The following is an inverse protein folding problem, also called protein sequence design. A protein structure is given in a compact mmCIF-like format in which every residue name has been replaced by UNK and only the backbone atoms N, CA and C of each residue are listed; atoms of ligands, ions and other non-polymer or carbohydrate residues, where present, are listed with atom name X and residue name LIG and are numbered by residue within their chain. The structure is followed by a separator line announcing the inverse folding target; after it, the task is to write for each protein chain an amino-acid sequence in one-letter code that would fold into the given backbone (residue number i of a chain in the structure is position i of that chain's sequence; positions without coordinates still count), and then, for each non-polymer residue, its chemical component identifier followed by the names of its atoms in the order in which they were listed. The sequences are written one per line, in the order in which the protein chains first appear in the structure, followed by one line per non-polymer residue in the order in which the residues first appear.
data_IF_246566902114
#
_entry.id   IF_246566902114
#
_cell.length_a   1.000
_cell.length_b   1.000
_cell.length_c   1.000
_cell.angle_alpha   90.00
_cell.angle_beta   90.00
_cell.angle_gamma   90.00
#
_symmetry.space_group_name_H-M   'P 1'
#
loop_
_entity.id
_entity.type
_entity.pdbx_description
1 polymer ?
#
# COMPACT_ATOMS: atom_id res chain seq x y z
N UNK A 1 -7.30 -31.46 68.76
CA UNK A 1 -6.15 -31.97 67.92
C UNK A 1 -7.16 -31.80 66.75
N UNK A 2 -6.42 -31.65 65.57
CA UNK A 2 -6.33 -31.66 64.36
C UNK A 2 -5.12 -31.54 63.24
N UNK A 3 -5.30 -32.51 62.53
CA UNK A 3 -3.55 -32.67 61.65
C UNK A 3 -4.06 -31.87 60.51
N UNK A 4 -2.99 -30.91 60.32
CA UNK A 4 -2.82 -30.25 58.87
C UNK A 4 -1.85 -31.28 57.81
N UNK A 5 -2.01 -31.50 57.11
CA UNK A 5 -2.03 -32.02 55.79
C UNK A 5 -0.62 -31.42 54.99
N UNK A 6 0.33 -31.42 54.76
CA UNK A 6 1.66 -30.84 53.91
C UNK A 6 1.36 -31.59 52.67
N UNK A 7 1.73 -30.99 52.01
CA UNK A 7 1.84 -31.35 50.22
C UNK A 7 3.26 -31.51 49.96
N UNK A 8 4.05 -32.12 49.69
CA UNK A 8 5.65 -31.26 49.07
C UNK A 8 5.55 -31.00 47.59
N UNK A 9 6.14 -30.09 47.66
CA UNK A 9 6.51 -28.87 46.17
C UNK A 9 8.09 -29.86 45.49
N UNK A 10 7.20 -30.39 43.94
CA UNK A 10 8.76 -31.09 43.29
C UNK A 10 9.46 -29.85 43.13
N UNK A 11 10.79 -29.90 43.49
CA UNK A 11 11.65 -28.76 42.83
C UNK A 11 11.85 -29.34 41.17
N UNK A 12 12.33 -28.52 40.21
CA UNK A 12 12.96 -29.04 38.71
C UNK A 12 13.88 -28.17 38.73
N UNK A 13 15.17 -29.03 38.69
CA UNK A 13 16.27 -28.28 37.98
C UNK A 13 16.33 -28.37 36.47
N UNK A 14 16.72 -28.13 36.18
CA UNK A 14 17.81 -27.94 34.87
C UNK A 14 18.11 -26.80 34.43
N UNK A 15 19.59 -26.85 33.75
CA UNK A 15 20.10 -26.25 33.05
C UNK A 15 20.07 -24.62 32.97
N UNK A 16 21.27 -24.09 33.37
CA UNK A 16 22.45 -22.86 33.23
C UNK A 16 22.53 -23.22 31.69
N UNK A 17 22.31 -22.61 30.57
CA UNK A 17 23.08 -22.63 29.47
C UNK A 17 23.80 -21.12 29.22
N UNK A 18 24.91 -20.93 29.15
CA UNK A 18 25.89 -20.39 29.12
C UNK A 18 25.94 -18.82 27.87
N UNK A 19 26.11 -17.95 29.08
CA UNK A 19 26.89 -16.79 28.35
C UNK A 19 27.55 -16.51 27.79
N UNK A 20 27.84 -16.85 26.39
CA UNK A 20 29.23 -16.39 25.77
C UNK A 20 29.12 -14.98 25.10
N UNK A 21 30.47 -14.22 25.40
CA UNK A 21 30.48 -12.93 25.12
C UNK A 21 31.02 -12.66 23.47
N UNK A 22 29.94 -12.01 22.97
CA UNK A 22 30.31 -11.81 21.28
C UNK A 22 31.40 -10.70 21.13
N UNK A 23 32.63 -11.30 20.55
CA UNK A 23 33.74 -10.16 20.47
C UNK A 23 33.34 -9.46 19.46
N UNK A 24 33.57 -8.23 20.21
CA UNK A 24 34.06 -6.96 18.89
C UNK A 24 34.62 -6.79 18.07
N UNK A 25 33.96 -7.13 16.48
CA UNK A 25 34.47 -6.71 15.57
C UNK A 25 34.97 -4.97 15.60
N UNK A 26 36.42 -4.60 15.37
CA UNK A 26 36.59 -3.46 15.10
C UNK A 26 36.94 -3.19 13.40
N UNK A 27 36.03 -2.08 13.12
CA UNK A 27 36.60 -1.82 11.64
C UNK A 27 37.71 -1.47 11.32
N UNK A 28 38.55 -2.31 9.89
CA UNK A 28 39.46 -2.14 9.51
C UNK A 28 39.34 -1.07 8.06
N UNK A 29 40.32 0.14 8.87
CA UNK A 29 40.38 1.27 8.07
C UNK A 29 40.86 0.78 6.81
N UNK A 30 40.01 0.68 5.75
CA UNK A 30 40.50 0.55 4.27
C UNK A 30 40.83 2.18 3.68
N UNK A 31 41.91 2.67 3.83
CA UNK A 31 42.49 3.83 3.47
C UNK A 31 42.53 3.78 1.64
N UNK A 32 41.39 4.25 0.71
CA UNK A 32 41.54 3.84 -0.55
C UNK A 32 41.49 5.88 -1.25
N UNK A 33 42.86 6.04 -2.13
CA UNK A 33 42.60 7.65 -2.45
C UNK A 33 42.09 7.69 -3.20
N UNK A 34 42.11 9.67 -2.75
CA UNK A 34 41.18 10.60 -3.85
C UNK A 34 41.98 10.86 -5.14
N UNK A 35 41.44 10.10 -6.14
CA UNK A 35 42.06 10.94 -7.23
C UNK A 35 40.51 11.51 -8.37
N UNK A 36 40.42 12.31 -8.14
CA UNK A 36 39.95 13.59 -8.98
C UNK A 36 40.38 13.45 -10.41
N UNK A 37 39.19 13.47 -11.35
CA UNK A 37 39.04 13.70 -12.94
C UNK A 37 37.80 14.23 -13.36
N UNK A 38 37.88 15.56 -13.37
CA UNK A 38 36.77 16.11 -14.14
C UNK A 38 36.79 15.57 -15.22
N UNK A 39 35.37 15.48 -15.50
CA UNK A 39 34.88 15.15 -17.20
C UNK A 39 33.35 15.09 -17.21
N UNK A 40 33.01 16.32 -17.96
CA UNK A 40 31.66 16.70 -18.65
C UNK A 40 30.51 16.01 -18.48
N UNK A 41 29.85 17.15 -17.73
CA UNK A 41 28.32 16.88 -18.17
C UNK A 41 28.05 16.78 -19.92
N UNK A 42 27.90 15.97 -20.29
CA UNK A 42 27.51 15.75 -21.79
C UNK A 42 25.82 15.28 -21.58
N UNK A 43 25.30 16.81 -22.08
CA UNK A 43 23.91 17.18 -22.36
C UNK A 43 23.35 15.70 -23.19
N UNK A 44 22.25 14.84 -23.00
CA UNK A 44 21.43 13.55 -23.65
C UNK A 44 20.81 14.56 -24.77
N UNK A 45 21.03 14.38 -26.11
CA UNK A 45 19.75 14.86 -26.75
C UNK A 45 19.02 13.43 -26.68
N UNK A 46 17.41 14.32 -26.63
CA UNK A 46 16.49 13.57 -26.45
C UNK A 46 16.42 12.91 -27.98
N UNK A 47 16.95 12.41 -28.59
CA UNK A 47 16.46 12.15 -30.18
C UNK A 47 15.24 11.22 -30.51
N UNK A 48 14.06 11.44 -31.05
CA UNK A 48 13.36 10.76 -31.72
C UNK A 48 13.37 10.29 -32.52
N UNK A 49 13.49 8.74 -32.64
CA UNK A 49 13.02 8.37 -33.78
C UNK A 49 12.78 6.46 -33.06
N UNK A 50 11.90 5.98 -33.77
CA UNK A 50 12.27 4.85 -34.35
C UNK A 50 10.55 3.45 -33.49
N UNK A 51 9.16 4.04 -33.77
CA UNK A 51 8.42 3.05 -33.49
C UNK A 51 9.30 1.66 -34.33
N UNK A 52 9.43 1.01 -33.54
CA UNK A 52 9.68 -0.65 -34.41
C UNK A 52 8.64 -1.53 -33.80
N UNK A 53 8.58 -1.94 -34.56
CA UNK A 53 7.24 -3.69 -34.08
C UNK A 53 7.95 -3.75 -33.86
N UNK A 54 8.52 -4.79 -32.69
CA UNK A 54 9.24 -5.86 -32.18
C UNK A 54 8.47 -6.96 -30.61
N UNK A 55 7.83 -7.48 -30.62
CA UNK A 55 7.41 -8.73 -29.42
C UNK A 55 8.67 -9.08 -29.28
N UNK A 56 8.38 -8.50 -27.86
CA UNK A 56 8.58 -9.59 -26.52
C UNK A 56 8.39 -8.34 -25.01
N UNK A 57 8.35 -9.27 -24.34
CA UNK A 57 8.42 -8.11 -22.69
C UNK A 57 7.49 -8.01 -22.43
N UNK A 58 6.44 -9.23 -21.33
CA UNK A 58 5.22 -8.82 -20.71
C UNK A 58 6.06 -7.80 -19.06
N UNK A 59 6.31 -6.56 -19.65
CA UNK A 59 6.02 -5.37 -18.64
C UNK A 59 4.31 -5.08 -18.27
N UNK A 60 4.04 -5.91 -17.11
CA UNK A 60 2.57 -5.70 -16.74
C UNK A 60 2.21 -4.18 -16.44
N UNK A 61 1.72 -3.63 -17.71
CA UNK A 61 1.11 -2.26 -17.93
C UNK A 61 0.06 -2.07 -16.59
N UNK A 62 -0.18 -1.09 -16.33
CA UNK A 62 -1.30 -0.37 -15.46
C UNK A 62 -2.69 -1.20 -16.29
N UNK A 63 -2.58 -1.41 -17.59
CA UNK A 63 -3.95 -1.88 -18.12
C UNK A 63 -3.37 -3.53 -18.33
N UNK A 64 -2.74 -3.88 -17.65
CA UNK A 64 -3.40 -5.98 -17.03
C UNK A 64 -3.97 -6.21 -16.24
N UNK A 65 -4.44 -4.65 -15.26
CA UNK A 65 -6.01 -4.64 -14.15
C UNK A 65 -6.78 -4.24 -15.10
N UNK A 66 -7.19 -4.80 -16.45
CA UNK A 66 -8.31 -4.78 -16.90
C UNK A 66 -8.67 -6.40 -16.38
N UNK A 67 -9.18 -6.09 -14.94
CA UNK A 67 -10.26 -6.86 -14.36
C UNK A 67 -10.78 -7.29 -16.27
N UNK A 68 -10.52 -8.42 -16.78
CA UNK A 68 -11.50 -9.12 -18.06
C UNK A 68 -12.24 -8.70 -18.10
N UNK A 69 -12.92 -7.77 -18.96
CA UNK A 69 -14.31 -7.78 -18.84
C UNK A 69 -14.83 -9.33 -19.11
N UNK A 70 -15.65 -9.80 -17.99
CA UNK A 70 -16.75 -9.98 -17.16
C UNK A 70 -17.72 -9.65 -18.08
N UNK A 71 -18.55 -9.68 -19.38
CA UNK A 71 -19.13 -9.07 -19.42
C UNK A 71 -20.35 -8.61 -18.72
N UNK A 72 -20.98 -7.64 -18.34
CA UNK A 72 -22.11 -7.95 -17.40
C UNK A 72 -22.89 -8.77 -17.94
N UNK A 73 -23.03 -10.13 -17.22
CA UNK A 73 -23.48 -10.97 -17.17
C UNK A 73 -24.36 -10.59 -16.19
N UNK A 74 -25.56 -10.56 -16.27
CA UNK A 74 -27.36 -10.04 -15.19
C UNK A 74 -26.20 -11.22 -14.40
N UNK A 75 -26.16 -11.16 -13.00
CA UNK A 75 -25.93 -12.12 -12.16
C UNK A 75 -27.26 -12.62 -11.86
N UNK A 76 -27.83 -13.79 -12.20
CA UNK A 76 -29.22 -14.10 -12.00
C UNK A 76 -29.53 -14.55 -10.95
N UNK A 77 -28.94 -13.62 -9.80
CA UNK A 77 -29.07 -13.76 -8.27
C UNK A 77 -29.15 -12.31 -7.75
N UNK A 78 -29.66 -11.32 -8.02
CA UNK A 78 -29.71 -10.32 -7.23
C UNK A 78 -28.57 -9.55 -6.65
N UNK A 79 -27.62 -9.42 -6.75
CA UNK A 79 -26.76 -8.74 -6.24
C UNK A 79 -26.32 -7.25 -6.67
N UNK A 80 -26.24 -6.39 -5.97
CA UNK A 80 -25.95 -4.84 -5.64
C UNK A 80 -25.26 -4.63 -6.27
N UNK A 81 -25.28 -3.85 -8.11
CA UNK A 81 -24.50 -3.15 -8.65
C UNK A 81 -23.07 -2.20 -7.76
N UNK A 82 -23.91 -1.92 -6.56
CA UNK A 82 -22.91 -0.58 -6.08
C UNK A 82 -21.86 -1.36 -5.29
N UNK A 83 -21.92 -2.85 -4.84
CA UNK A 83 -21.11 -3.38 -4.03
C UNK A 83 -19.53 -3.85 -5.10
N UNK A 84 -19.79 -4.15 -6.92
CA UNK A 84 -18.74 -4.47 -7.22
C UNK A 84 -18.50 -2.99 -7.92
N UNK A 85 -18.96 -1.77 -7.95
CA UNK A 85 -18.28 -0.67 -7.83
C UNK A 85 -16.96 -0.27 -7.05
N UNK A 86 -17.85 -0.02 -5.82
CA UNK A 86 -16.77 -0.45 -4.23
C UNK A 86 -15.65 -0.95 -4.39
N UNK A 87 -15.89 -2.63 -4.80
CA UNK A 87 -14.65 -3.64 -4.49
C UNK A 87 -14.00 -3.20 -6.04
N UNK A 88 -14.48 -2.08 -7.02
CA UNK A 88 -13.38 -2.32 -8.21
C UNK A 88 -12.50 -0.65 -7.76
N UNK A 89 -12.92 -0.17 -6.82
CA UNK A 89 -12.38 0.95 -6.97
C UNK A 89 -11.25 0.84 -5.51
N UNK A 90 -11.98 -0.14 -4.97
CA UNK A 90 -10.93 -0.38 -3.85
C UNK A 90 -9.78 -1.01 -4.36
N UNK A 91 -9.58 -2.13 -5.37
CA UNK A 91 -8.87 -2.57 -6.10
C UNK A 91 -7.92 -1.83 -6.82
N UNK A 92 -8.44 -1.08 -7.87
CA UNK A 92 -7.96 0.23 -8.68
C UNK A 92 -6.64 1.07 -7.30
N UNK A 93 -7.26 1.66 -6.21
CA UNK A 93 -6.30 2.35 -5.30
C UNK A 93 -5.29 1.57 -4.47
N UNK A 94 -5.68 0.76 -4.26
CA UNK A 94 -4.83 -0.21 -3.86
C UNK A 94 -3.51 -0.71 -4.66
N UNK A 95 -3.84 -1.29 -5.63
CA UNK A 95 -2.61 -1.41 -6.61
C UNK A 95 -2.03 -0.18 -7.03
N UNK A 96 -2.41 0.85 -7.39
CA UNK A 96 -2.34 2.16 -7.82
C UNK A 96 -1.12 2.65 -6.47
N UNK A 97 -1.48 2.73 -5.33
CA UNK A 97 -0.66 3.46 -4.28
C UNK A 97 0.37 2.29 -3.72
N UNK A 98 0.35 0.99 -4.31
CA UNK A 98 1.05 -0.13 -4.31
C UNK A 98 2.69 0.15 -5.62
N UNK A 99 1.98 0.50 -6.29
CA UNK A 99 2.77 0.74 -7.43
C UNK A 99 3.77 2.02 -7.47
N UNK A 100 3.39 2.94 -6.40
CA UNK A 100 4.63 3.67 -5.73
C UNK A 100 5.80 2.95 -5.24
N UNK A 101 5.77 1.93 -4.25
CA UNK A 101 6.87 1.47 -4.02
C UNK A 101 6.73 1.12 -2.26
N UNK A 102 8.09 0.88 -1.98
CA UNK A 102 8.21 0.85 -0.46
C UNK A 102 7.74 -0.37 0.33
N UNK A 103 8.13 -1.30 1.72
CA UNK A 103 7.78 -2.19 1.95
C UNK A 103 6.17 -2.45 2.46
N UNK A 104 5.45 -2.98 2.27
CA UNK A 104 4.34 -3.32 2.73
C UNK A 104 4.12 -4.07 4.00
N UNK A 105 3.12 -3.97 4.63
CA UNK A 105 3.15 -4.11 6.26
C UNK A 105 1.44 -4.43 6.71
N UNK A 106 1.46 -5.13 7.02
CA UNK A 106 -0.36 -5.47 8.09
C UNK A 106 -0.20 -4.67 8.93
N UNK A 107 -1.33 -3.78 10.08
CA UNK A 107 -1.33 -3.31 11.16
C UNK A 107 -3.02 -3.95 10.94
N UNK A 108 -3.16 -4.14 12.29
CA UNK A 108 -4.44 -4.25 12.94
C UNK A 108 -4.54 -3.60 14.21
N UNK A 109 -5.63 -2.81 14.56
CA UNK A 109 -5.98 -2.06 15.53
C UNK A 109 -7.26 -2.94 16.13
N UNK A 110 -7.42 -3.05 17.22
CA UNK A 110 -8.95 -3.39 17.95
C UNK A 110 -9.46 -2.20 18.70
N UNK A 111 -10.33 -2.13 19.51
CA UNK A 111 -10.99 -1.84 20.60
C UNK A 111 -10.76 -2.66 21.35
N UNK A 112 -10.72 -1.85 22.73
CA UNK A 112 -11.02 -2.61 23.85
C UNK A 112 -12.30 -2.43 24.73
N UNK A 113 -12.73 -3.06 25.41
CA UNK A 113 -14.47 -2.87 26.48
C UNK A 113 -14.41 -1.80 26.68
N UNK A 114 -13.37 -1.04 27.65
CA UNK A 114 -12.56 0.22 28.05
C UNK A 114 -12.78 1.52 27.17
N UNK A 115 -12.25 1.05 25.76
CA UNK A 115 -12.47 2.09 24.84
C UNK A 115 -14.06 2.30 24.76
N UNK A 116 -15.15 0.82 24.44
CA UNK A 116 -16.34 0.89 23.72
C UNK A 116 -16.91 1.73 24.79
N UNK A 117 -16.75 1.42 26.40
CA UNK A 117 -17.42 2.03 27.48
C UNK A 117 -17.18 3.47 27.58
N UNK A 118 -15.99 3.80 27.47
CA UNK A 118 -15.77 5.74 27.09
C UNK A 118 -16.53 6.25 25.99
N UNK A 119 -16.80 5.24 24.81
CA UNK A 119 -17.35 5.82 23.55
C UNK A 119 -16.27 6.25 22.86
N UNK A 120 -15.47 6.23 23.06
CA UNK A 120 -13.90 6.55 22.16
C UNK A 120 -13.99 6.67 20.70
N UNK A 121 -13.91 7.09 19.83
CA UNK A 121 -13.52 7.14 18.39
C UNK A 121 -12.40 6.74 17.96
N UNK A 122 -12.62 5.31 17.13
CA UNK A 122 -11.28 4.62 16.59
C UNK A 122 -10.56 5.67 15.28
N UNK A 123 -11.23 6.54 15.04
CA UNK A 123 -10.72 6.69 13.57
C UNK A 123 -9.81 7.86 14.39
N UNK A 124 -10.76 9.07 14.99
CA UNK A 124 -9.99 9.93 15.81
C UNK A 124 -8.47 9.67 16.50
N UNK A 125 -8.87 8.47 17.61
CA UNK A 125 -7.39 8.17 18.03
C UNK A 125 -6.48 7.86 17.13
N UNK A 126 -6.86 6.95 15.95
CA UNK A 126 -5.82 6.45 14.88
C UNK A 126 -5.04 7.65 14.13
N UNK A 127 -5.73 9.23 13.84
CA UNK A 127 -5.13 10.41 13.69
C UNK A 127 -4.12 10.71 14.42
N UNK A 128 -4.20 10.39 15.75
CA UNK A 128 -3.52 10.62 16.71
C UNK A 128 -2.14 9.73 16.80
N UNK A 129 -2.29 8.10 16.50
CA UNK A 129 -1.21 7.32 16.37
C UNK A 129 -0.77 7.54 15.09
N UNK A 130 -1.29 7.61 14.04
CA UNK A 130 -0.31 8.65 12.90
C UNK A 130 0.39 9.37 13.24
N UNK A 131 0.28 10.92 13.92
CA UNK A 131 0.88 11.49 13.90
C UNK A 131 2.14 11.42 14.84
N UNK A 132 1.91 10.31 15.49
CA UNK A 132 3.27 9.80 16.64
C UNK A 132 4.43 8.88 15.28
N UNK A 133 3.37 7.86 15.05
CA UNK A 133 4.18 7.34 13.96
C UNK A 133 5.12 7.94 12.94
N UNK A 134 4.31 9.09 12.61
CA UNK A 134 5.17 9.95 11.56
C UNK A 134 6.20 10.44 12.14
N UNK A 135 6.16 11.13 12.94
CA UNK A 135 7.57 11.86 13.80
C UNK A 135 8.64 10.86 14.38
N UNK A 136 8.15 9.72 14.87
CA UNK A 136 9.43 8.73 15.45
C UNK A 136 9.72 8.16 14.10
N UNK A 137 9.26 7.38 13.45
CA UNK A 137 9.40 6.82 11.70
C UNK A 137 9.55 7.14 10.32
N UNK A 138 8.90 8.40 10.56
CA UNK A 138 8.93 9.12 8.94
C UNK A 138 7.62 8.97 8.63
N UNK A 139 7.64 8.37 7.24
CA UNK A 139 6.78 8.03 5.79
C UNK A 139 5.52 7.13 6.71
N UNK A 140 4.56 7.42 6.60
CA UNK A 140 3.52 6.32 7.38
C UNK A 140 2.71 6.42 6.50
N UNK A 141 2.19 5.42 5.27
CA UNK A 141 0.95 5.96 4.15
C UNK A 141 0.41 4.70 4.21
N UNK A 142 -0.64 5.08 4.12
CA UNK A 142 -1.96 3.47 4.43
C UNK A 142 -2.54 3.39 3.75
N UNK A 143 -3.55 2.60 3.32
CA UNK A 143 -4.99 2.12 3.09
C UNK A 143 -5.71 1.09 3.58
N UNK A 144 -6.84 1.08 4.36
CA UNK A 144 -7.34 -0.05 5.00
C UNK A 144 -8.87 0.05 5.26
N UNK A 145 -9.55 -0.92 6.03
CA UNK A 145 -10.79 -1.34 5.80
C UNK A 145 -11.02 -1.15 7.38
N UNK A 146 -12.57 -1.06 8.11
CA UNK A 146 -12.99 -0.79 9.25
C UNK A 146 -13.72 -1.63 9.41
N UNK A 147 -14.03 -2.81 10.03
CA UNK A 147 -14.63 -3.61 10.83
C UNK A 147 -15.34 -3.23 12.04
N UNK A 148 -16.79 -3.54 11.85
CA UNK A 148 -17.09 -3.84 13.00
C UNK A 148 -17.37 -4.92 13.22
N UNK A 149 -17.21 -5.55 14.73
CA UNK A 149 -17.90 -7.09 15.12
C UNK A 149 -18.45 -6.88 16.22
N UNK A 150 -19.68 -6.63 16.49
CA UNK A 150 -20.41 -6.65 18.07
C UNK A 150 -20.30 -5.44 18.20
N UNK A 151 -19.73 -4.71 19.38
CA UNK A 151 -19.67 -3.61 19.96
C UNK A 151 -18.56 -2.76 19.44
N UNK A 152 -17.19 -4.02 19.17
CA UNK A 152 -15.82 -4.02 19.09
C UNK A 152 -15.70 -3.05 17.29
N UNK A 153 -14.69 -2.10 17.60
CA UNK A 153 -14.56 -1.66 16.16
C UNK A 153 -12.69 -2.13 15.65
N UNK A 154 -12.28 -2.84 14.50
CA UNK A 154 -11.34 -3.36 14.13
C UNK A 154 -10.85 -2.26 12.60
N UNK A 155 -9.62 -1.83 12.86
CA UNK A 155 -8.79 -0.94 11.57
C UNK A 155 -8.03 -1.87 10.85
N UNK A 156 -8.12 -2.82 9.91
CA UNK A 156 -7.34 -3.68 9.22
C UNK A 156 -6.66 -2.47 8.27
N UNK A 157 -5.34 -2.72 8.16
CA UNK A 157 -4.60 -1.83 7.46
C UNK A 157 -3.49 -2.43 6.70
N UNK A 158 -3.33 -2.07 5.59
CA UNK A 158 -2.16 -2.10 4.43
C UNK A 158 -1.03 -0.56 4.68
N UNK A 159 -0.10 -0.96 4.87
CA UNK A 159 0.62 0.54 5.17
C UNK A 159 2.24 0.35 4.25
N UNK A 160 3.20 1.77 3.66
CA UNK A 160 4.22 1.51 3.80
C UNK A 160 4.73 2.20 5.10
N UNK A 161 5.92 1.11 5.00
CA UNK A 161 7.05 2.11 6.01
C UNK A 161 8.04 0.89 6.35
N UNK A 162 8.97 1.60 7.41
CA UNK A 162 9.71 0.62 8.30
C UNK A 162 8.95 -0.04 9.43
N UNK A 163 10.02 -1.50 9.74
CA UNK A 163 9.23 -1.88 11.08
C UNK A 163 8.92 -1.24 11.98
N UNK A 164 7.76 -1.37 12.75
CA UNK A 164 7.80 -0.93 14.41
C UNK A 164 7.71 -2.07 15.26
N UNK A 165 8.36 -2.14 16.09
CA UNK A 165 8.32 -3.42 17.39
C UNK A 165 6.85 -3.08 17.79
N UNK A 166 6.17 -4.51 17.75
CA UNK A 166 4.92 -4.64 18.40
C UNK A 166 4.85 -3.91 19.76
N UNK A 167 5.36 -4.10 20.44
CA UNK A 167 5.44 -3.66 21.51
C UNK A 167 5.39 -1.84 22.09
N UNK A 168 5.94 -1.37 21.28
CA UNK A 168 5.98 -0.30 21.21
C UNK A 168 4.50 0.54 20.63
N UNK A 169 4.72 -0.02 19.41
CA UNK A 169 3.09 0.06 18.85
C UNK A 169 1.70 0.10 20.23
N UNK A 170 1.51 -1.41 20.76
CA UNK A 170 1.19 -1.31 21.47
C UNK A 170 0.73 -0.42 22.71
N UNK A 171 1.73 -0.24 23.10
CA UNK A 171 2.30 0.59 24.56
C UNK A 171 1.22 2.16 23.68
N UNK A 172 1.72 2.32 22.21
CA UNK A 172 1.15 4.14 21.66
C UNK A 172 -0.34 3.97 22.10
N UNK A 173 -0.42 2.55 21.40
CA UNK A 173 -2.25 1.99 21.11
C UNK A 173 -3.16 2.02 22.24
N UNK A 174 -2.54 1.41 23.55
CA UNK A 174 -2.88 1.48 25.31
C UNK A 174 -2.88 3.27 25.34
N UNK A 175 -2.23 3.80 25.36
CA UNK A 175 -2.06 5.27 26.14
C UNK A 175 -3.13 6.20 25.10
N UNK A 176 -3.35 5.57 23.76
CA UNK A 176 -4.35 6.47 22.90
C UNK A 176 -6.08 6.01 22.86
N UNK A 177 -6.17 4.89 23.18
CA UNK A 177 -6.98 4.33 23.06
C UNK A 177 -7.42 2.85 23.73
N UNK A 178 -6.23 3.36 24.94
CA UNK A 178 -7.21 2.00 25.89
C UNK A 178 -7.19 0.72 25.53
N UNK A 179 -6.31 -0.04 24.69
CA UNK A 179 -6.37 -1.11 23.42
C UNK A 179 -4.65 -1.26 24.07
N UNK A 180 -4.31 -1.84 24.40
CA UNK A 180 -2.69 -2.63 23.91
C UNK A 180 -3.08 -3.68 22.87
N UNK A 181 -4.00 -4.60 22.11
CA UNK A 181 -4.25 -5.46 21.05
C UNK A 181 -3.72 -5.05 19.81
N UNK A 182 -2.46 -4.80 18.91
CA UNK A 182 -2.09 -4.38 17.94
C UNK A 182 -1.32 -5.68 17.43
N UNK A 183 -2.10 -5.77 15.98
CA UNK A 183 -1.02 -6.90 15.26
C UNK A 183 -0.23 -6.19 14.16
N UNK A 184 1.41 -6.62 13.78
CA UNK A 184 2.38 -5.69 12.64
C UNK A 184 2.39 -6.92 12.40
N UNK A 185 2.54 -7.20 10.91
CA UNK A 185 3.28 -8.31 10.37
C UNK A 185 3.88 -8.22 8.65
N UNK A 186 4.82 -8.62 8.23
CA UNK A 186 5.24 -7.79 6.92
C UNK A 186 4.01 -8.93 5.90
N UNK A 187 3.50 -8.61 4.82
CA UNK A 187 3.19 -8.99 3.66
C UNK A 187 3.37 -9.91 3.30
N UNK A 188 3.10 -11.13 2.77
CA UNK A 188 3.96 -12.36 2.29
C UNK A 188 2.48 -12.97 1.27
N UNK A 189 2.69 -13.89 0.15
CA UNK A 189 1.77 -14.66 0.01
C UNK A 189 1.99 -16.12 -0.01
N UNK A 190 1.64 -16.95 -0.39
CA UNK A 190 2.18 -18.38 -0.86
C UNK A 190 1.55 -18.42 -2.65
N UNK A 191 2.73 -18.37 -3.55
CA UNK A 191 2.70 -18.98 -4.98
C UNK A 191 3.54 -20.20 -5.20
N UNK A 192 2.80 -20.84 -6.34
CA UNK A 192 3.32 -22.21 -6.87
C UNK A 192 4.35 -21.93 -7.38
N UNK A 193 5.65 -22.94 -7.39
CA UNK A 193 7.08 -22.74 -8.26
C UNK A 193 7.05 -24.23 -8.58
N UNK A 194 6.84 -24.77 -10.09
CA UNK A 194 7.26 -25.97 -9.79
C UNK A 194 6.78 -27.52 -9.01
N UNK A 195 5.43 -26.98 -8.98
CA UNK A 195 4.55 -28.02 -8.08
C UNK A 195 5.03 -27.50 -6.67
N UNK A 196 5.76 -26.71 -6.00
CA UNK A 196 5.59 -26.66 -4.95
C UNK A 196 5.25 -25.05 -4.22
N UNK A 197 4.76 -24.93 -2.77
CA UNK A 197 4.65 -23.72 -2.30
C UNK A 197 5.53 -22.87 -2.13
N UNK A 198 6.11 -21.33 -2.75
CA UNK A 198 6.69 -20.75 -1.82
C UNK A 198 6.20 -19.24 -1.39
N UNK A 199 6.92 -19.45 -0.48
CA UNK A 199 6.52 -17.59 0.55
C UNK A 199 7.15 -16.92 -0.03
N UNK A 200 6.66 -15.72 -0.50
CA UNK A 200 6.78 -14.46 -1.81
C UNK A 200 6.75 -12.96 -0.70
N UNK A 201 7.69 -13.02 -0.07
CA UNK A 201 7.39 -11.69 0.96
C UNK A 201 7.44 -10.18 0.01
N UNK A 202 6.46 -8.95 0.44
CA UNK A 202 5.94 -7.94 0.04
C UNK A 202 5.08 -8.05 -1.73
N UNK A 203 4.22 -9.14 -1.40
CA UNK A 203 3.51 -9.46 -2.87
C UNK A 203 2.17 -8.78 -2.20
N UNK A 204 1.79 -7.66 -3.13
CA UNK A 204 0.97 -6.91 -3.26
C UNK A 204 -0.66 -7.66 -3.22
N UNK A 205 -0.42 -8.81 -4.02
CA UNK A 205 -1.78 -10.09 -3.79
C UNK A 205 -2.37 -10.21 -2.56
N UNK A 206 -1.16 -10.41 -1.61
CA UNK A 206 -1.61 -11.01 -0.31
C UNK A 206 -1.81 -9.79 0.73
N UNK A 207 -1.48 -8.34 0.61
CA UNK A 207 -2.02 -7.76 1.31
C UNK A 207 -3.75 -7.06 0.84
N UNK A 208 -3.87 -7.26 -0.53
CA UNK A 208 -5.24 -6.99 -1.35
C UNK A 208 -5.98 -8.11 -0.92
N UNK A 209 -5.90 -9.02 -0.80
CA UNK A 209 -6.68 -10.52 -0.46
C UNK A 209 -7.02 -9.92 1.20
N UNK A 210 -6.12 -9.74 2.06
CA UNK A 210 -5.92 -9.21 3.33
C UNK A 210 -7.04 -8.61 3.73
N UNK A 211 -7.00 -7.04 2.64
CA UNK A 211 -8.13 -6.28 2.81
C UNK A 211 -9.31 -6.17 2.43
N UNK A 212 -9.46 -7.01 1.19
CA UNK A 212 -10.75 -7.73 0.43
C UNK A 212 -11.40 -8.57 1.61
N UNK A 213 -10.80 -9.57 2.10
CA UNK A 213 -11.70 -10.35 3.13
C UNK A 213 -12.74 -9.22 4.18
N UNK A 214 -12.03 -7.91 4.62
CA UNK A 214 -12.61 -7.62 5.70
C UNK A 214 -13.61 -6.48 5.06
N UNK A 215 -13.65 -6.37 3.90
CA UNK A 215 -14.35 -5.52 2.94
C UNK A 215 -15.73 -5.82 2.61
N UNK A 216 -15.30 -6.90 2.16
CA UNK A 216 -16.72 -7.98 2.01
C UNK A 216 -17.33 -8.90 3.07
N UNK A 217 -17.37 -8.45 4.12
CA UNK A 217 -17.88 -9.09 5.23
C UNK A 217 -18.95 -8.16 5.18
N UNK A 218 -19.53 -6.94 5.30
CA UNK A 218 -20.72 -6.04 5.28
C UNK A 218 -20.48 -5.21 4.60
N UNK A 219 -21.95 -4.98 4.12
CA UNK A 219 -21.68 -3.92 2.73
C UNK A 219 -21.55 -2.18 3.28
N UNK A 220 -21.62 -2.24 5.05
CA UNK A 220 -21.39 -0.57 5.80
C UNK A 220 -19.96 -0.50 5.94
N UNK A 221 -18.88 -1.44 5.63
CA UNK A 221 -17.76 -1.74 5.35
C UNK A 221 -17.28 -0.57 3.86
N UNK A 222 -16.57 0.30 4.73
CA UNK A 222 -15.79 1.65 3.88
C UNK A 222 -14.36 1.47 4.51
N UNK A 223 -13.51 1.19 2.59
CA UNK A 223 -12.33 1.58 2.47
C UNK A 223 -11.62 3.02 3.03
N UNK A 224 -11.09 3.13 3.31
CA UNK A 224 -10.09 5.08 3.63
C UNK A 224 -9.03 4.47 3.33
N UNK A 225 -7.97 5.70 2.56
CA UNK A 225 -6.58 5.76 2.59
C UNK A 225 -5.84 7.01 2.90
N UNK A 226 -4.14 6.62 3.44
CA UNK A 226 -3.90 8.20 3.74
C UNK A 226 -4.02 8.90 2.23
N UNK A 227 -3.55 9.95 2.25
CA UNK A 227 -3.90 11.31 0.94
C UNK A 227 -3.11 11.02 0.27
N UNK A 228 -1.55 10.65 0.77
CA UNK A 228 -0.28 10.31 0.28
C UNK A 228 -0.12 8.62 -0.58
N UNK A 229 -1.15 7.75 -0.15
CA UNK A 229 -1.30 6.71 -0.46
C UNK A 229 -0.57 6.91 -2.47
N UNK A 230 -1.34 7.35 -3.16
CA UNK A 230 -0.45 7.51 -4.30
C UNK A 230 0.35 8.78 -4.19
N UNK A 231 -0.49 9.90 -4.40
CA UNK A 231 0.00 11.18 -3.84
C UNK A 231 -0.65 12.04 -4.63
N UNK A 232 -0.21 13.34 -4.14
CA UNK A 232 -1.71 14.61 -4.75
C UNK A 232 -1.74 15.11 -6.23
N UNK A 233 -2.81 14.92 -6.98
CA UNK A 233 -3.12 15.01 -8.19
C UNK A 233 -2.88 13.64 -9.02
N UNK A 234 -2.24 12.80 -8.82
CA UNK A 234 -2.19 11.51 -9.78
C UNK A 234 -3.56 11.00 -10.64
N UNK A 235 -4.85 11.06 -9.60
CA UNK A 235 -5.54 10.08 -10.38
C UNK A 235 -6.44 11.10 -11.33
N UNK A 236 -6.51 12.40 -11.09
CA UNK A 236 -6.74 13.63 -11.81
C UNK A 236 -5.96 13.68 -13.32
N UNK A 237 -4.95 13.51 -13.20
CA UNK A 237 -3.75 13.79 -13.80
C UNK A 237 -3.70 12.28 -14.61
N UNK A 238 -3.56 11.40 -14.51
CA UNK A 238 -3.94 9.90 -15.27
C UNK A 238 -5.02 9.99 -15.99
N UNK A 239 -6.11 10.28 -15.28
CA UNK A 239 -7.23 10.56 -16.53
C UNK A 239 -7.33 11.53 -17.36
N UNK A 240 -6.77 12.32 -17.51
CA UNK A 240 -6.23 13.69 -18.58
C UNK A 240 -5.66 12.54 -19.67
N UNK A 241 -4.66 12.44 -18.67
CA UNK A 241 -3.67 11.30 -19.83
C UNK A 241 -4.01 10.26 -20.70
N UNK A 242 -4.88 9.16 -20.06
CA UNK A 242 -6.21 8.50 -20.42
C UNK A 242 -6.51 8.78 -21.57
N UNK A 243 -7.28 10.03 -21.76
CA UNK A 243 -8.43 10.56 -22.78
C UNK A 243 -7.49 11.35 -23.84
N UNK A 244 -6.12 11.20 -23.53
CA UNK A 244 -5.39 11.43 -24.56
C UNK A 244 -5.05 10.48 -25.31
N UNK A 245 -3.99 9.48 -24.69
CA UNK A 245 -3.25 8.46 -25.25
C UNK A 245 -4.15 7.23 -25.17
N UNK A 246 -5.42 6.98 -24.57
CA UNK A 246 -6.15 6.13 -24.62
C UNK A 246 -5.71 5.09 -24.15
N UNK A 247 -4.58 5.23 -22.92
CA UNK A 247 -3.88 4.38 -22.08
C UNK A 247 -3.54 5.33 -21.01
N UNK A 248 -3.33 4.29 -19.49
CA UNK A 248 -2.99 4.91 -18.25
C UNK A 248 -1.50 5.28 -18.51
N UNK A 249 -1.25 6.02 -17.50
CA UNK A 249 0.60 6.31 -17.48
C UNK A 249 1.31 4.51 -17.20
N UNK A 250 2.36 4.45 -17.12
CA UNK A 250 3.09 3.12 -16.88
C UNK A 250 2.88 3.26 -15.55
N UNK A 251 3.40 1.92 -14.53
CA UNK A 251 3.53 1.54 -13.51
C UNK A 251 5.41 2.46 -13.15
N UNK A 252 6.55 2.60 -13.99
CA UNK A 252 7.43 2.59 -13.96
C UNK A 252 7.59 4.46 -14.11
N UNK A 253 6.48 5.32 -14.96
CA UNK A 253 6.42 6.96 -14.53
C UNK A 253 5.97 7.10 -13.09
N UNK A 254 4.20 6.26 -12.60
CA UNK A 254 3.82 6.35 -11.05
C UNK A 254 5.19 6.50 -10.25
N UNK A 255 6.04 5.85 -10.15
CA UNK A 255 7.32 5.53 -9.55
C UNK A 255 8.15 6.43 -9.50
N UNK A 256 8.62 6.76 -11.00
CA UNK A 256 9.39 8.06 -10.75
C UNK A 256 9.10 9.19 -10.36
N UNK A 257 7.82 9.03 -10.97
CA UNK A 257 6.85 10.88 -9.93
C UNK A 257 7.06 10.59 -8.63
N UNK A 258 6.74 9.40 -8.08
CA UNK A 258 6.53 9.38 -6.71
C UNK A 258 7.58 9.84 -5.97
N UNK A 259 9.07 9.60 -6.25
CA UNK A 259 10.21 9.37 -5.72
C UNK A 259 10.25 11.01 -5.66
N UNK A 260 10.00 12.04 -6.30
CA UNK A 260 10.00 13.50 -6.44
C UNK A 260 9.66 14.13 -5.53
N UNK A 261 10.11 14.99 -5.09
CA UNK A 261 9.01 16.15 -3.99
C UNK A 261 7.62 16.44 -4.86
N UNK A 262 6.99 17.44 -3.62
CA UNK A 262 5.90 17.72 -4.41
C UNK A 262 5.97 18.84 -5.49
N UNK A 263 7.08 19.85 -5.62
CA UNK A 263 7.44 20.75 -6.07
C UNK A 263 7.53 20.38 -7.79
N UNK A 264 9.05 19.25 -7.46
CA UNK A 264 9.36 18.75 -8.64
C UNK A 264 8.69 17.66 -9.82
N UNK A 265 7.17 17.35 -8.56
CA UNK A 265 6.65 16.02 -9.28
C UNK A 265 5.56 17.32 -9.83
N UNK A 266 5.03 17.79 -9.38
CA UNK A 266 4.47 18.92 -10.15
C UNK A 266 4.28 19.13 -11.48
N UNK A 267 5.96 20.29 -11.47
CA UNK A 267 6.65 20.64 -12.74
C UNK A 267 6.90 19.48 -13.76
N UNK A 268 6.95 17.83 -13.34
CA UNK A 268 7.46 17.14 -14.12
C UNK A 268 5.91 16.52 -15.07
N UNK A 269 4.75 17.03 -14.14
CA UNK A 269 3.22 16.36 -14.22
C UNK A 269 3.03 17.34 -15.10
N UNK A 270 3.13 18.70 -15.21
CA UNK A 270 2.83 19.80 -16.17
C UNK A 270 3.33 19.82 -17.21
N UNK A 271 4.99 19.33 -17.42
CA UNK A 271 5.94 19.30 -18.46
C UNK A 271 5.23 17.93 -19.44
N UNK A 272 4.90 16.69 -18.80
CA UNK A 272 4.29 15.60 -19.62
C UNK A 272 2.91 16.28 -20.09
N UNK A 273 1.89 16.70 -19.16
CA UNK A 273 0.85 17.56 -19.71
C UNK A 273 0.78 18.44 -21.27
N UNK A 274 2.09 19.37 -20.97
CA UNK A 274 1.85 20.21 -21.73
C UNK A 274 2.51 19.47 -23.52
N UNK A 275 3.67 18.41 -22.81
CA UNK A 275 3.98 17.49 -23.95
C UNK A 275 2.99 16.62 -25.08
N UNK A 276 1.80 16.23 -24.17
CA UNK A 276 0.29 15.80 -24.73
C UNK A 276 -0.30 16.35 -25.14
N UNK A 277 0.39 17.71 -25.02
CA UNK A 277 -1.33 18.54 -25.35
C UNK A 277 -1.58 18.66 -26.84
N UNK A 278 -0.96 18.70 -27.85
CA UNK A 278 -1.68 18.56 -29.64
C UNK A 278 -2.30 16.93 -29.04
N UNK A 279 -2.35 16.29 -28.92
CA UNK A 279 -3.15 15.10 -28.76
C UNK A 279 -4.50 15.07 -28.09
N UNK A 280 -4.51 15.84 -26.89
CA UNK A 280 -5.53 16.38 -26.56
C UNK A 280 -6.50 17.22 -27.18
N UNK A 281 -6.49 18.20 -27.83
CA UNK A 281 -6.52 19.06 -28.38
C UNK A 281 -7.60 18.23 -29.50
N UNK A 282 -6.82 17.13 -30.02
CA UNK A 282 -7.29 16.51 -31.33
C UNK A 282 -7.98 15.39 -30.79
N UNK A 283 -8.33 15.03 -29.80
CA UNK A 283 -9.19 14.02 -28.70
C UNK A 283 -10.09 15.17 -28.72
N UNK A 284 -10.31 15.99 -27.97
CA UNK A 284 -11.69 16.71 -27.82
C UNK A 284 -12.76 17.80 -28.90
N UNK A 285 -11.70 17.53 -30.12
CA UNK A 285 -12.35 18.06 -31.52
C UNK A 285 -13.23 16.70 -31.80
N UNK A 286 -12.53 15.38 -32.13
CA UNK A 286 -13.31 14.38 -32.26
C UNK A 286 -14.65 13.66 -31.41
N UNK A 287 -14.15 14.09 -30.38
CA UNK A 287 -15.28 13.60 -29.13
C UNK A 287 -16.72 14.66 -29.33
N UNK A 288 -16.49 16.14 -30.28
CA UNK A 288 -17.42 17.03 -30.99
C UNK A 288 -18.10 16.23 -31.73
N UNK A 289 -17.86 15.66 -32.90
CA UNK A 289 -17.94 15.17 -34.34
C UNK A 289 -18.79 14.05 -33.74
N UNK A 290 -18.26 12.87 -32.76
CA UNK A 290 -19.06 11.77 -32.55
C UNK A 290 -20.55 12.06 -32.14
N UNK A 291 -20.77 12.80 -31.67
CA UNK A 291 -21.86 13.52 -30.16
C UNK A 291 -23.20 13.87 -31.91
N UNK A 292 -22.94 14.04 -32.85
CA UNK A 292 -23.71 15.08 -33.69
C UNK A 292 -24.52 14.08 -34.97
N UNK A 293 -24.09 12.91 -34.65
CA UNK A 293 -25.03 11.95 -35.79
C UNK A 293 -25.90 11.39 -35.68
N UNK A 294 -26.58 11.64 -34.42
CA UNK A 294 -27.95 11.08 -34.16
C UNK A 294 -29.47 11.89 -34.84
N UNK A 295 -29.41 12.55 -35.56
CA UNK A 295 -30.37 13.29 -35.79
C UNK A 295 -30.86 13.84 -37.17
N UNK A 296 -30.43 12.92 -38.09
CA UNK A 296 -31.50 13.03 -39.55
C UNK A 296 -32.04 11.50 -39.71
#
# INVERSE_FOLDING_TARGET
MASSSITPTKQSNRAQDGCQPELERTPEVVAVSDEGQGAGLKSCPLSVTNLAVGQAGRGASLDTYVISRRSPTLDRAGKNLDDNRRIRRFYQRYFTGVGVGGRLRILTLTSSDEAVIEGYDIHRHFAALVKRLRRRWGVFQYIGVREVKGDREHLHLVFRGSYMAQVQLSAMWANIHKSPVVDIRHIYSWVRRDGRKVKVWNNPRGGACYLAKYLAKEAVNRYWASYDWVFRGWVGWSQRVKRAVGYYPSRALLRSLAVLDKVKRRLAMDFLEYQYRPLWEWSLANDKMSSGVDGL
#
